data_IF_118059234347
#
_entry.id   IF_118059234347
#
_cell.length_a   1.000
_cell.length_b   1.000
_cell.length_c   1.000
_cell.angle_alpha   90.00
_cell.angle_beta   90.00
_cell.angle_gamma   90.00
#
_symmetry.space_group_name_H-M   'P 1'
#
loop_
_entity.id
_entity.type
_entity.pdbx_description
1 polymer ?
#
# COMPACT_ATOMS: atom_id res chain seq x y z
N UNK A 1 7.97 9.35 -16.47
CA UNK A 1 9.19 10.25 -15.50
C UNK A 1 8.19 11.41 -15.35
N UNK A 2 8.16 11.38 -14.13
CA UNK A 2 7.39 12.20 -13.17
C UNK A 2 8.26 13.76 -13.32
N UNK A 3 7.43 14.79 -14.14
CA UNK A 3 8.27 16.46 -14.18
C UNK A 3 8.84 16.76 -13.10
N UNK A 4 9.85 17.42 -13.18
CA UNK A 4 10.94 17.48 -12.22
C UNK A 4 10.22 18.80 -11.22
N UNK A 5 9.22 20.07 -11.89
CA UNK A 5 8.60 20.54 -11.54
C UNK A 5 7.33 20.02 -10.37
N UNK A 6 6.50 19.39 -11.09
CA UNK A 6 5.75 18.27 -10.47
C UNK A 6 6.20 17.12 -9.18
N UNK A 7 7.73 17.27 -9.05
CA UNK A 7 8.06 16.45 -8.27
C UNK A 7 8.11 17.15 -6.57
N UNK A 8 8.68 18.55 -7.32
CA UNK A 8 8.74 19.36 -6.10
C UNK A 8 7.36 20.04 -5.56
N UNK A 9 6.92 20.39 -6.12
CA UNK A 9 5.60 20.10 -5.88
C UNK A 9 4.59 19.42 -4.85
N UNK A 10 4.90 18.18 -5.13
CA UNK A 10 4.86 16.64 -3.93
C UNK A 10 5.08 17.05 -2.66
N UNK A 11 6.95 17.39 -2.96
CA UNK A 11 7.82 17.23 -2.10
C UNK A 11 7.20 18.60 -0.83
N UNK A 12 7.16 19.70 -1.68
CA UNK A 12 6.48 20.79 -0.99
C UNK A 12 5.48 20.63 -0.08
N UNK A 13 4.58 19.85 -0.54
CA UNK A 13 3.32 19.54 -0.20
C UNK A 13 3.28 18.48 1.08
N UNK A 14 3.99 17.51 0.70
CA UNK A 14 4.33 16.56 2.16
C UNK A 14 4.85 17.21 3.18
N UNK A 15 5.88 18.12 2.96
CA UNK A 15 6.38 18.58 4.16
C UNK A 15 5.64 19.34 4.80
N UNK A 16 4.36 20.17 3.97
CA UNK A 16 3.62 21.25 4.90
C UNK A 16 2.75 19.90 5.60
N UNK A 17 2.82 18.74 5.46
CA UNK A 17 1.56 18.19 6.63
C UNK A 17 2.71 17.35 7.69
N UNK A 18 3.70 17.56 7.64
CA UNK A 18 4.83 17.10 8.85
C UNK A 18 3.91 18.58 9.78
N UNK A 19 4.32 17.68 11.36
CA UNK A 19 3.96 18.39 12.33
C UNK A 19 5.12 18.88 13.27
N UNK A 20 4.93 19.74 14.21
CA UNK A 20 6.33 19.89 15.30
C UNK A 20 6.90 18.35 16.26
N UNK A 21 5.89 18.01 16.07
CA UNK A 21 6.31 16.36 17.14
C UNK A 21 7.19 15.36 16.21
N UNK A 22 7.23 16.03 14.87
CA UNK A 22 8.05 15.28 13.66
C UNK A 22 7.16 14.14 12.92
N UNK A 23 6.05 13.45 13.04
CA UNK A 23 5.07 12.78 12.30
C UNK A 23 4.31 13.57 11.45
N UNK A 24 3.51 12.90 10.84
CA UNK A 24 2.74 13.21 9.54
C UNK A 24 1.11 13.13 9.79
N UNK A 25 0.49 14.03 9.30
CA UNK A 25 -1.17 14.11 9.59
C UNK A 25 -2.03 15.21 8.44
N UNK A 26 -3.01 13.84 8.05
CA UNK A 26 -3.82 14.87 6.48
C UNK A 26 -4.31 16.16 6.99
N UNK A 27 -4.32 16.59 8.15
CA UNK A 27 -4.25 18.21 8.25
C UNK A 27 -3.76 19.16 9.49
N UNK A 28 -3.54 20.24 9.53
CA UNK A 28 -2.71 20.70 10.39
C UNK A 28 -3.39 20.82 11.35
N UNK A 29 -4.45 20.53 12.13
CA UNK A 29 -5.21 20.48 13.56
C UNK A 29 -5.48 18.95 13.74
N UNK A 30 -5.00 18.29 13.12
CA UNK A 30 -4.39 16.66 13.51
C UNK A 30 -3.46 16.42 14.17
N UNK A 31 -3.03 15.68 15.24
CA UNK A 31 -1.68 15.03 15.77
C UNK A 31 -1.23 13.70 14.48
N UNK A 32 -0.17 14.09 14.66
CA UNK A 32 0.44 12.72 14.05
C UNK A 32 0.30 11.41 13.65
N UNK A 33 -0.14 10.92 13.09
CA UNK A 33 -0.65 9.50 12.91
C UNK A 33 0.73 8.68 12.23
N UNK A 34 0.46 7.05 12.62
CA UNK A 34 1.49 6.26 12.07
C UNK A 34 1.41 6.15 10.51
N UNK A 35 -0.09 6.17 9.94
CA UNK A 35 -0.29 6.08 8.67
C UNK A 35 0.19 6.96 7.68
N UNK A 36 -0.26 8.04 8.12
CA UNK A 36 -0.09 9.21 7.78
C UNK A 36 1.59 9.60 6.95
N UNK A 37 2.48 9.30 9.07
CA UNK A 37 3.87 9.43 8.93
C UNK A 37 4.11 7.97 7.86
N UNK A 38 3.96 7.01 7.66
CA UNK A 38 4.62 5.79 7.03
C UNK A 38 4.50 6.37 5.31
N UNK A 39 3.39 6.69 5.22
CA UNK A 39 2.70 6.96 3.76
C UNK A 39 3.77 8.54 3.32
N UNK A 40 4.19 9.15 3.83
CA UNK A 40 4.54 10.57 3.49
C UNK A 40 6.44 10.44 3.74
N UNK A 41 6.70 9.34 4.22
CA UNK A 41 7.84 9.06 4.43
C UNK A 41 8.32 8.11 3.24
N UNK A 42 7.21 7.45 2.92
CA UNK A 42 7.89 6.30 1.58
C UNK A 42 7.60 7.55 0.16
N UNK A 43 6.66 8.14 -0.03
CA UNK A 43 6.49 9.47 -0.91
C UNK A 43 7.50 9.82 -0.83
N UNK A 44 8.53 10.63 0.02
CA UNK A 44 9.45 11.40 -0.02
C UNK A 44 11.00 10.71 0.07
N UNK A 45 10.79 8.82 0.19
CA UNK A 45 12.20 8.35 -0.19
C UNK A 45 11.81 8.20 -1.47
N UNK A 46 10.74 8.07 -2.26
CA UNK A 46 10.44 7.72 -3.86
C UNK A 46 11.06 9.07 -4.49
N UNK A 47 10.70 10.03 -3.95
CA UNK A 47 11.27 11.19 -4.35
C UNK A 47 12.21 12.10 -4.39
N UNK A 48 13.28 10.49 -4.14
CA UNK A 48 14.74 10.82 -3.26
C UNK A 48 15.23 11.85 -2.54
N UNK A 49 13.83 12.35 -1.54
CA UNK A 49 14.29 13.56 -0.25
C UNK A 49 15.38 12.32 0.71
N UNK A 50 16.42 13.28 1.05
CA UNK A 50 17.62 12.99 1.86
C UNK A 50 17.47 13.84 3.23
N UNK A 51 16.41 13.50 4.15
CA UNK A 51 15.80 14.48 5.70
C UNK A 51 16.17 14.04 6.56
N UNK A 52 16.75 14.52 7.64
CA UNK A 52 16.69 14.09 8.75
C UNK A 52 15.20 14.08 9.75
N UNK A 53 15.48 13.01 10.26
CA UNK A 53 14.01 12.29 10.70
C UNK A 53 14.02 12.03 12.15
N UNK A 54 14.91 12.69 12.58
CA UNK A 54 15.41 13.03 14.08
C UNK A 54 14.12 13.05 14.74
N UNK A 55 13.40 14.47 14.76
CA UNK A 55 12.49 14.07 15.75
C UNK A 55 10.79 13.39 15.15
N UNK A 56 10.97 12.37 14.12
CA UNK A 56 10.04 11.75 13.85
C UNK A 56 10.74 10.24 14.46
N UNK A 57 11.75 10.33 15.12
CA UNK A 57 12.38 9.12 16.14
C UNK A 57 11.73 9.26 17.29
N UNK A 58 12.23 10.57 18.13
CA UNK A 58 11.39 10.65 19.24
C UNK A 58 10.04 10.71 19.42
N UNK A 59 9.62 11.16 18.31
CA UNK A 59 8.25 11.00 18.00
C UNK A 59 7.25 9.29 18.55
N UNK A 60 8.04 8.64 17.32
CA UNK A 60 7.68 7.20 17.26
C UNK A 60 7.88 6.50 18.64
N UNK A 61 8.81 6.89 18.94
CA UNK A 61 9.38 6.19 20.55
C UNK A 61 8.41 6.60 21.49
N UNK A 62 7.66 8.24 21.47
CA UNK A 62 6.56 8.38 22.41
C UNK A 62 4.97 7.94 22.17
N UNK A 63 5.15 7.96 21.08
CA UNK A 63 3.43 7.50 19.93
C UNK A 63 2.80 6.39 21.23
N UNK A 64 1.72 6.08 21.19
CA UNK A 64 0.77 5.36 22.07
C UNK A 64 0.67 4.22 21.27
N UNK A 65 0.73 2.97 21.43
CA UNK A 65 0.28 1.77 20.69
C UNK A 65 -0.84 1.69 21.14
N UNK A 66 -2.01 2.10 19.61
CA UNK A 66 -3.49 1.89 19.63
C UNK A 66 -3.24 0.92 19.07
N UNK A 67 -4.86 -0.29 19.20
CA UNK A 67 -5.11 -1.62 18.91
C UNK A 67 -5.39 -1.22 17.37
N UNK A 68 -4.63 -1.65 16.18
CA UNK A 68 -5.52 -1.70 15.06
C UNK A 68 -5.85 -3.48 15.04
N UNK A 69 -7.22 -3.84 14.76
CA UNK A 69 -7.33 -5.35 14.71
C UNK A 69 -7.64 -5.66 13.15
N UNK A 70 -6.80 -4.93 12.03
CA UNK A 70 -6.45 -5.44 10.74
C UNK A 70 -4.88 -5.55 10.71
N UNK A 71 -4.14 -5.35 12.10
CA UNK A 71 -2.36 -5.08 11.96
C UNK A 71 -2.33 -4.21 10.61
N UNK A 72 -2.98 -3.41 10.30
CA UNK A 72 -2.18 -2.66 9.37
C UNK A 72 -1.59 -1.76 10.10
N UNK A 73 -2.05 -0.66 10.99
CA UNK A 73 -0.67 0.11 11.66
C UNK A 73 0.05 0.00 12.35
N UNK A 74 0.23 -1.72 12.97
CA UNK A 74 0.91 -2.45 13.60
C UNK A 74 2.04 -2.56 12.33
N UNK A 75 1.94 -3.09 11.47
CA UNK A 75 2.37 -2.79 9.84
C UNK A 75 3.47 -1.92 9.31
N UNK A 76 2.56 -0.39 9.75
CA UNK A 76 3.30 0.48 8.64
C UNK A 76 4.29 0.82 9.96
N UNK A 77 3.58 0.72 11.46
CA UNK A 77 4.35 0.88 12.44
C UNK A 77 6.16 0.42 12.43
N UNK A 78 5.88 -0.94 12.53
CA UNK A 78 7.66 -1.39 11.96
C UNK A 78 8.07 -1.43 11.47
N UNK A 79 7.43 -0.75 9.75
CA UNK A 79 8.39 -0.53 8.53
C UNK A 79 8.89 1.03 8.73
N UNK A 80 8.27 1.86 9.77
CA UNK A 80 8.56 2.77 10.49
C UNK A 80 10.17 3.15 11.38
N UNK A 81 10.01 2.31 11.86
CA UNK A 81 11.23 1.60 13.23
C UNK A 81 12.24 0.96 12.24
N UNK A 82 11.96 0.57 11.04
CA UNK A 82 13.01 -0.50 10.17
C UNK A 82 13.65 0.82 9.49
N UNK A 83 12.73 1.62 8.51
CA UNK A 83 13.20 2.80 7.89
C UNK A 83 14.12 3.95 8.49
N UNK A 84 13.80 4.12 9.82
CA UNK A 84 14.65 4.88 10.65
C UNK A 84 15.79 4.44 10.95
N UNK A 85 16.31 3.12 11.02
CA UNK A 85 16.94 2.32 12.08
C UNK A 85 16.99 2.07 13.48
N UNK A 86 15.74 2.22 13.62
CA UNK A 86 15.45 2.12 15.32
C UNK A 86 14.83 0.33 15.37
N UNK A 87 15.51 0.09 16.64
CA UNK A 87 15.26 -1.04 17.01
C UNK A 87 13.99 -1.73 17.43
N UNK A 88 13.14 -2.68 16.45
CA UNK A 88 11.67 -3.26 16.54
C UNK A 88 11.64 -3.69 17.99
N UNK A 89 10.21 -2.66 18.62
CA UNK A 89 10.15 -3.46 20.26
C UNK A 89 9.54 -4.61 19.84
N UNK A 90 9.99 -6.02 19.41
CA UNK A 90 8.92 -6.85 19.60
C UNK A 90 8.23 -7.40 20.68
N UNK A 91 8.79 -7.15 21.78
CA UNK A 91 7.15 -7.43 22.85
C UNK A 91 6.17 -6.60 23.03
N UNK A 92 6.12 -5.71 22.02
CA UNK A 92 4.71 -4.45 21.85
C UNK A 92 4.61 -5.34 20.81
N UNK A 93 5.10 -5.62 19.59
CA UNK A 93 4.37 -6.13 18.47
C UNK A 93 3.54 -7.21 19.05
N UNK A 94 4.41 -8.32 20.13
CA UNK A 94 3.09 -10.07 19.96
C UNK A 94 2.68 -9.40 20.88
N UNK A 95 2.34 -8.13 21.73
CA UNK A 95 1.33 -7.73 22.81
C UNK A 95 0.20 -7.72 21.72
N UNK A 96 0.07 -7.12 21.11
CA UNK A 96 -0.76 -6.29 19.96
C UNK A 96 -1.21 -7.56 19.07
N UNK A 97 -0.10 -8.19 18.40
CA UNK A 97 -0.90 -9.56 17.76
C UNK A 97 -1.89 -10.56 18.64
N UNK A 98 -1.18 -10.71 19.86
CA UNK A 98 -2.68 -11.50 20.69
C UNK A 98 -4.02 -10.88 20.41
N UNK A 99 -3.91 -9.53 20.62
CA UNK A 99 -4.95 -8.86 20.96
C UNK A 99 -5.99 -9.16 19.75
N UNK A 100 -5.59 -9.07 18.35
CA UNK A 100 -5.78 -8.99 17.17
C UNK A 100 -5.85 -10.15 16.33
N UNK A 101 -5.46 -11.65 16.82
CA UNK A 101 -5.72 -13.09 16.38
C UNK A 101 -7.16 -13.09 16.55
N UNK A 102 -7.89 -13.24 17.56
CA UNK A 102 -9.69 -13.81 17.76
C UNK A 102 -10.24 -13.45 16.41
N UNK A 103 -9.68 -12.05 15.49
CA UNK A 103 -10.24 -12.04 14.76
C UNK A 103 -9.96 -12.61 13.24
N UNK A 104 -8.81 -12.94 13.17
CA UNK A 104 -8.72 -13.65 11.40
C UNK A 104 -9.25 -14.04 11.02
N UNK A 105 -10.05 -14.92 11.16
CA UNK A 105 -11.29 -16.01 10.53
C UNK A 105 -10.84 -15.89 9.28
N UNK A 106 -10.11 -16.38 8.49
CA UNK A 106 -9.83 -16.01 7.09
C UNK A 106 -10.10 -15.11 6.26
N UNK A 107 -9.32 -13.96 6.93
CA UNK A 107 -10.09 -12.46 6.50
C UNK A 107 -8.42 -12.41 6.03
N UNK A 108 -8.67 -11.83 4.39
CA UNK A 108 -7.19 -12.24 3.93
C UNK A 108 -6.85 -10.65 3.77
N UNK A 109 -7.09 -9.41 4.27
CA UNK A 109 -6.71 -8.17 4.59
C UNK A 109 -5.73 -8.52 6.29
N UNK A 110 -6.27 -9.15 7.00
CA UNK A 110 -5.70 -9.57 8.26
C UNK A 110 -4.63 -10.39 7.88
N UNK A 111 -4.97 -11.62 6.90
CA UNK A 111 -3.31 -12.39 6.98
C UNK A 111 -2.34 -11.86 6.04
N UNK A 112 -2.61 -10.86 5.10
CA UNK A 112 -1.86 -10.21 4.34
C UNK A 112 -0.86 -9.35 5.52
N UNK A 113 -1.68 -8.70 5.78
CA UNK A 113 -0.54 -7.66 6.96
C UNK A 113 0.22 -8.61 7.82
N UNK A 114 -0.73 -9.46 8.77
CA UNK A 114 -0.13 -10.57 10.07
C UNK A 114 1.33 -10.75 8.93
N UNK A 115 1.15 -11.83 7.76
CA UNK A 115 2.27 -12.40 6.93
C UNK A 115 3.37 -11.68 6.81
N UNK A 116 2.97 -10.34 6.14
CA UNK A 116 3.68 -9.27 6.12
C UNK A 116 4.82 -8.68 7.22
N UNK A 117 4.16 -9.21 8.85
CA UNK A 117 5.00 -8.72 9.84
C UNK A 117 5.38 -9.65 10.10
N UNK A 118 4.93 -11.21 10.41
CA UNK A 118 5.76 -12.67 10.13
C UNK A 118 7.42 -12.32 9.48
N UNK A 119 7.37 -11.80 8.33
CA UNK A 119 8.17 -12.17 7.06
C UNK A 119 9.24 -10.95 8.01
N UNK A 120 9.00 -9.47 8.37
CA UNK A 120 9.88 -9.26 9.01
C UNK A 120 10.74 -9.36 10.43
N UNK A 121 9.86 -10.38 10.94
CA UNK A 121 10.15 -10.68 12.25
C UNK A 121 10.58 -12.10 12.14
N UNK A 122 10.72 -12.03 10.67
CA UNK A 122 11.99 -13.33 10.95
C UNK A 122 13.31 -13.20 9.99
N UNK A 123 12.93 -11.60 9.22
CA UNK A 123 14.58 -11.00 9.14
C UNK A 123 15.36 -10.50 10.19
N UNK A 124 14.63 -10.52 10.85
CA UNK A 124 15.27 -10.02 12.48
C UNK A 124 15.82 -11.18 13.86
N UNK A 125 15.47 -12.85 13.24
CA UNK A 125 15.27 -13.95 14.03
C UNK A 125 14.36 -14.09 15.02
N UNK A 126 13.07 -13.16 15.05
CA UNK A 126 11.75 -13.50 15.48
C UNK A 126 11.25 -14.51 15.10
N UNK A 127 10.53 -15.33 16.00
CA UNK A 127 9.66 -16.19 15.19
C UNK A 127 8.54 -16.39 16.16
N UNK A 128 7.30 -16.75 16.03
CA UNK A 128 6.30 -17.58 16.24
C UNK A 128 5.25 -18.51 16.43
N UNK A 129 5.60 -19.85 16.11
CA UNK A 129 5.72 -20.71 15.92
C UNK A 129 4.38 -21.31 15.83
N UNK A 130 3.27 -21.02 16.66
CA UNK A 130 2.01 -21.06 17.00
C UNK A 130 1.27 -20.30 16.34
N UNK A 131 2.11 -19.11 15.80
CA UNK A 131 1.01 -18.02 14.94
C UNK A 131 0.99 -18.18 13.69
N UNK A 132 2.45 -18.54 13.19
CA UNK A 132 2.85 -18.95 11.93
C UNK A 132 1.67 -20.22 11.45
N UNK A 133 1.92 -21.26 12.72
CA UNK A 133 0.77 -22.27 12.17
C UNK A 133 -0.59 -22.14 11.93
N UNK A 134 -1.02 -21.25 13.28
CA UNK A 134 -2.35 -20.12 13.15
C UNK A 134 -2.84 -19.55 11.73
N UNK A 135 -1.93 -19.20 11.41
CA UNK A 135 -2.18 -18.32 10.19
C UNK A 135 -1.95 -19.06 9.02
N UNK A 136 -1.53 -19.99 8.91
CA UNK A 136 -1.27 -20.65 7.77
C UNK A 136 -2.69 -21.42 7.46
N UNK A 137 -3.37 -22.71 8.78
CA UNK A 137 -4.68 -23.14 9.10
C UNK A 137 -5.10 -21.59 8.51
N UNK A 138 -5.24 -20.54 8.40
CA UNK A 138 -6.37 -19.69 8.64
C UNK A 138 -6.58 -19.36 6.95
N UNK A 139 -5.41 -19.68 6.67
CA UNK A 139 -5.00 -18.90 5.54
C UNK A 139 -5.28 -20.06 3.29
N UNK A 140 -5.22 -21.02 4.64
CA UNK A 140 -6.18 -22.64 3.95
C UNK A 140 -7.61 -21.97 3.46
N UNK A 141 -8.49 -21.68 4.17
CA UNK A 141 -9.65 -21.17 4.81
C UNK A 141 -10.31 -20.21 3.41
N UNK A 142 -9.24 -19.35 3.04
CA UNK A 142 -9.30 -18.24 2.22
C UNK A 142 -9.98 -18.20 0.72
N UNK A 143 -11.19 -17.96 0.64
CA UNK A 143 -11.81 -18.05 -1.12
C UNK A 143 -11.10 -17.29 -1.95
N UNK A 144 -9.94 -18.44 -2.99
CA UNK A 144 -9.50 -17.62 -3.78
C UNK A 144 -9.89 -17.41 -5.31
N UNK A 145 -11.56 -17.81 -5.53
CA UNK A 145 -12.35 -17.65 -6.26
C UNK A 145 -11.95 -16.14 -6.88
N UNK A 146 -12.47 -15.80 -8.20
CA UNK A 146 -12.04 -14.68 -8.69
C UNK A 146 -13.75 -14.12 -9.11
N UNK A 147 -14.15 -13.37 -8.61
CA UNK A 147 -15.97 -13.04 -8.55
C UNK A 147 -16.24 -11.81 -8.91
N UNK A 148 -17.35 -10.69 -9.65
CA UNK A 148 -17.86 -10.19 -9.96
C UNK A 148 -17.75 -9.27 -8.92
N UNK A 149 -17.86 -9.78 -7.45
CA UNK A 149 -18.36 -8.85 -6.00
C UNK A 149 -16.46 -8.71 -5.62
N UNK A 150 -15.66 -9.46 -6.09
CA UNK A 150 -14.19 -8.79 -5.79
C UNK A 150 -13.99 -7.20 -6.19
N UNK A 151 -13.58 -6.79 -5.21
CA UNK A 151 -12.84 -5.42 -5.29
C UNK A 151 -11.06 -5.81 -6.20
N UNK A 152 -10.25 -4.69 -6.51
CA UNK A 152 -9.36 -4.71 -6.50
C UNK A 152 -8.36 -4.61 -5.31
N UNK A 153 -8.69 -4.19 -4.65
CA UNK A 153 -8.31 -4.27 -2.82
C UNK A 153 -8.64 -5.82 -2.74
N UNK A 154 -9.94 -6.16 -2.86
CA UNK A 154 -10.02 -7.89 -1.92
C UNK A 154 -8.64 -8.71 -2.51
N UNK A 155 -9.12 -8.59 -3.75
CA UNK A 155 -8.26 -9.33 -4.87
C UNK A 155 -6.62 -9.40 -4.89
N UNK A 156 -6.40 -7.75 -4.61
CA UNK A 156 -5.03 -7.51 -4.22
C UNK A 156 -5.12 -8.24 -3.15
N UNK A 157 -5.67 -8.39 -1.77
CA UNK A 157 -5.31 -9.15 -0.57
C UNK A 157 -5.43 -10.66 -0.92
N UNK A 158 -6.31 -11.45 -1.50
CA UNK A 158 -6.13 -12.53 -1.97
C UNK A 158 -5.06 -13.09 -2.35
N UNK A 159 -4.27 -12.77 -3.25
CA UNK A 159 -3.02 -12.85 -4.62
C UNK A 159 -1.74 -12.32 -3.27
N UNK A 160 -2.49 -11.43 -1.98
CA UNK A 160 -1.10 -11.23 -1.33
C UNK A 160 -1.01 -12.77 -0.34
N UNK A 161 -2.42 -13.19 -0.04
CA UNK A 161 -2.03 -14.57 0.91
C UNK A 161 -1.84 -15.48 0.29
N UNK A 162 -1.87 -15.65 -0.84
CA UNK A 162 -1.13 -16.69 -1.43
C UNK A 162 0.14 -16.56 -2.09
N UNK A 163 0.91 -15.49 -2.40
CA UNK A 163 2.40 -15.40 -2.54
C UNK A 163 2.91 -15.50 -1.00
N UNK A 164 2.00 -15.32 0.27
CA UNK A 164 3.03 -15.39 1.80
C UNK A 164 2.60 -16.64 2.50
N UNK A 165 1.95 -17.26 2.09
CA UNK A 165 1.61 -18.39 2.85
C UNK A 165 1.64 -19.89 1.52
N UNK A 166 1.17 -19.43 -0.11
CA UNK A 166 1.65 -20.63 -0.70
C UNK A 166 0.04 -20.45 -1.34
N UNK A 167 -0.36 -21.19 -2.56
CA UNK A 167 -1.64 -20.89 -2.88
C UNK A 167 -1.75 -20.40 -4.47
N UNK A 168 -2.54 -20.91 -5.12
CA UNK A 168 -2.81 -20.92 -6.69
C UNK A 168 -4.00 -20.40 -6.72
N UNK A 169 -4.34 -19.11 -7.77
CA UNK A 169 -5.55 -18.39 -8.11
C UNK A 169 -5.28 -18.49 -9.76
N UNK A 170 -6.63 -18.31 -9.84
CA UNK A 170 -7.12 -18.43 -11.38
C UNK A 170 -6.56 -16.94 -12.25
N UNK A 171 -4.98 -17.23 -12.84
CA UNK A 171 -4.55 -15.95 -13.31
C UNK A 171 -5.57 -15.19 -14.17
N UNK A 172 -6.15 -15.70 -15.41
CA UNK A 172 -6.65 -15.36 -16.76
C UNK A 172 -8.09 -14.51 -15.90
N UNK A 173 -8.83 -15.47 -14.71
CA UNK A 173 -9.47 -14.75 -14.77
C UNK A 173 -9.43 -13.00 -13.62
N UNK A 174 -8.58 -13.66 -13.15
CA UNK A 174 -8.09 -12.19 -12.32
C UNK A 174 -7.56 -11.19 -13.68
N UNK A 175 -7.11 -11.57 -14.46
CA UNK A 175 -6.66 -10.56 -15.35
C UNK A 175 -8.18 -10.10 -16.15
N UNK A 176 -8.76 -11.11 -16.78
CA UNK A 176 -10.37 -10.64 -17.07
C UNK A 176 -10.87 -9.64 -16.24
N UNK A 177 -11.31 -9.71 -14.85
CA UNK A 177 -11.58 -8.83 -14.49
C UNK A 177 -10.44 -7.61 -13.70
N UNK A 178 -9.32 -7.17 -14.03
CA UNK A 178 -8.77 -6.32 -13.93
C UNK A 178 -9.04 -5.21 -15.56
N UNK A 179 -9.13 -6.19 -16.41
CA UNK A 179 -9.21 -5.64 -18.00
C UNK A 179 -10.49 -5.07 -17.88
N UNK A 180 -11.50 -5.59 -17.20
CA UNK A 180 -12.65 -4.96 -17.10
C UNK A 180 -12.90 -3.85 -15.68
N UNK A 181 -12.06 -3.52 -14.90
CA UNK A 181 -12.27 -2.45 -14.31
C UNK A 181 -11.27 -1.13 -15.25
N UNK A 182 -10.87 -1.18 -15.95
CA UNK A 182 -9.89 -0.25 -16.62
C UNK A 182 -11.46 0.56 -17.05
N UNK A 183 -11.40 1.67 -17.06
CA UNK A 183 -12.07 2.97 -17.93
C UNK A 183 -11.95 3.63 -19.05
N UNK A 184 -12.30 4.20 -19.53
CA UNK A 184 -11.97 5.43 -20.81
C UNK A 184 -11.21 6.29 -20.65
N UNK A 185 -11.58 6.84 -19.22
CA UNK A 185 -11.23 7.60 -18.73
C UNK A 185 -9.17 7.67 -18.18
N UNK A 186 -8.97 6.27 -18.66
CA UNK A 186 -7.48 6.35 -18.08
C UNK A 186 -7.80 5.31 -16.95
N UNK A 187 -8.54 5.75 -16.02
CA UNK A 187 -8.47 5.36 -14.52
C UNK A 187 -8.88 4.10 -14.21
N UNK A 188 -9.11 3.23 -12.82
CA UNK A 188 -9.83 1.90 -13.04
C UNK A 188 -10.59 2.17 -11.70
N UNK A 189 -12.04 1.53 -11.86
CA UNK A 189 -13.01 1.32 -10.85
C UNK A 189 -12.23 0.35 -9.91
N UNK A 190 -13.10 0.60 -8.73
CA UNK A 190 -12.50 -0.66 -7.68
C UNK A 190 -13.33 -1.85 -8.03
N UNK A 191 -14.13 -1.89 -8.97
CA UNK A 191 -14.53 -3.26 -9.59
C UNK A 191 -15.39 -2.85 -11.22
N UNK A 192 -15.88 -3.85 -11.82
CA UNK A 192 -16.56 -3.26 -13.36
C UNK A 192 -17.79 -2.55 -12.81
N UNK A 193 -17.24 -1.32 -13.95
CA UNK A 193 -18.47 -0.26 -14.36
C UNK A 193 -18.77 0.51 -13.38
N UNK A 194 -17.50 0.77 -12.49
CA UNK A 194 -17.52 2.20 -10.87
C UNK A 194 -16.84 2.93 -11.75
N UNK A 195 -16.55 3.99 -10.67
CA UNK A 195 -15.74 5.35 -10.81
C UNK A 195 -14.67 5.07 -10.78
N UNK A 196 -13.66 5.64 -11.82
CA UNK A 196 -11.97 5.46 -11.72
C UNK A 196 -11.84 6.31 -10.33
N UNK A 197 -10.66 5.88 -9.25
CA UNK A 197 -10.00 6.39 -8.43
C UNK A 197 -8.47 5.66 -8.00
N UNK A 198 -7.50 6.59 -8.02
CA UNK A 198 -5.94 6.77 -7.68
C UNK A 198 -5.96 5.40 -7.01
N UNK A 199 -6.94 4.83 -5.77
CA UNK A 199 -6.21 3.97 -5.37
C UNK A 199 -6.73 2.48 -5.81
N UNK A 200 -8.10 2.21 -6.26
CA UNK A 200 -7.99 1.29 -7.61
C UNK A 200 -7.11 0.87 -8.98
N UNK A 201 -6.65 2.10 -9.13
CA UNK A 201 -5.23 2.30 -10.12
C UNK A 201 -4.18 1.29 -9.42
N UNK A 202 -3.78 1.96 -8.28
CA UNK A 202 -2.55 1.34 -6.98
C UNK A 202 -2.98 0.20 -6.84
N UNK A 203 -4.09 -0.73 -6.99
CA UNK A 203 -4.09 -2.07 -6.21
C UNK A 203 -4.26 -2.73 -7.76
N UNK A 204 -4.60 -2.34 -9.17
CA UNK A 204 -4.77 -2.64 -10.11
C UNK A 204 -2.87 -3.21 -10.43
N UNK A 205 -2.34 -1.89 -10.52
CA UNK A 205 -0.96 -1.86 -10.68
C UNK A 205 -0.20 -3.04 -9.70
N UNK A 206 -0.71 -3.21 -8.77
CA UNK A 206 -0.12 -4.19 -8.16
C UNK A 206 -0.43 -5.42 -8.08
N UNK A 207 -1.67 -5.62 -8.72
CA UNK A 207 -1.90 -6.95 -9.41
C UNK A 207 -1.06 -7.22 -10.52
N UNK A 208 -1.41 -6.35 -11.67
CA UNK A 208 -0.67 -6.16 -12.85
C UNK A 208 1.01 -6.81 -12.65
N UNK A 209 1.89 -6.51 -11.29
CA UNK A 209 3.37 -6.30 -10.88
C UNK A 209 3.15 -8.33 -10.45
N UNK A 210 2.13 -9.05 -9.73
CA UNK A 210 2.20 -9.69 -9.26
C UNK A 210 1.86 -11.07 -10.64
N UNK A 211 1.16 -10.62 -11.16
CA UNK A 211 1.33 -10.94 -12.43
C UNK A 211 2.22 -11.30 -13.68
N UNK A 212 3.04 -10.30 -13.19
CA UNK A 212 4.06 -9.97 -14.40
C UNK A 212 3.17 -9.60 -16.00
N UNK A 213 2.39 -8.94 -16.01
CA UNK A 213 1.59 -9.22 -16.95
C UNK A 213 1.98 -7.27 -16.97
N UNK A 214 2.13 -7.03 -18.48
CA UNK A 214 1.97 -5.13 -18.57
C UNK A 214 0.88 -5.11 -19.54
N UNK A 215 0.41 -3.65 -18.27
CA UNK A 215 -1.00 -2.97 -18.67
C UNK A 215 -1.00 -2.09 -20.35
N UNK A 216 -2.38 -2.42 -21.21
CA UNK A 216 -2.64 -1.87 -22.52
C UNK A 216 -2.34 -0.44 -22.37
N UNK A 217 -3.18 0.12 -21.53
CA UNK A 217 -3.71 1.59 -21.44
C UNK A 217 -2.39 2.27 -20.77
N UNK A 218 -1.35 2.18 -21.07
CA UNK A 218 -0.24 2.89 -19.78
C UNK A 218 -0.40 4.17 -20.03
N UNK A 219 0.14 5.22 -20.88
CA UNK A 219 -0.21 6.64 -21.56
C UNK A 219 -1.28 6.95 -20.80
N UNK A 220 -2.05 6.63 -21.41
CA UNK A 220 -4.11 7.03 -20.15
C UNK A 220 -3.99 7.18 -19.08
N UNK A 221 -3.48 6.05 -19.05
CA UNK A 221 -3.65 6.04 -16.73
C UNK A 221 -2.61 6.70 -16.26
N UNK A 222 -0.82 6.81 -17.03
CA UNK A 222 0.15 7.94 -16.63
C UNK A 222 -0.79 9.17 -16.82
N UNK A 223 -1.48 9.30 -17.59
CA UNK A 223 -2.06 10.87 -17.98
C UNK A 223 -3.30 11.22 -16.66
N UNK A 224 -4.08 9.88 -16.36
CA UNK A 224 -5.32 10.27 -15.40
C UNK A 224 -4.54 10.50 -13.89
N UNK A 225 -3.25 9.59 -14.01
CA UNK A 225 -2.57 10.50 -12.13
C UNK A 225 -1.99 11.49 -12.33
N UNK A 226 -1.42 11.85 -13.63
CA UNK A 226 -0.72 13.54 -13.52
C UNK A 226 -1.52 14.35 -13.48
N UNK A 227 -2.94 14.00 -14.24
CA UNK A 227 -3.94 14.92 -13.78
C UNK A 227 -4.61 15.48 -12.23
N UNK A 228 -4.50 14.19 -11.84
CA UNK A 228 -4.80 14.14 -10.40
C UNK A 228 -4.02 14.86 -9.63
N UNK A 229 -2.89 15.41 -9.88
CA UNK A 229 -1.96 16.33 -9.00
C UNK A 229 -2.77 17.81 -8.59
N UNK A 230 -2.96 18.30 -7.67
CA UNK A 230 -3.10 19.54 -7.49
C UNK A 230 -2.40 20.72 -7.92
N UNK A 231 -2.88 21.66 -7.53
CA UNK A 231 -2.01 22.87 -8.25
C UNK A 231 -1.42 23.23 -6.77
N UNK A 232 -1.75 22.66 -5.44
CA UNK A 232 -1.33 22.90 -3.88
C UNK A 232 -0.18 21.57 -4.23
N UNK A 233 0.11 20.77 -4.83
CA UNK A 233 1.49 19.76 -5.04
C UNK A 233 -0.15 18.67 -4.49
N UNK A 234 1.10 17.32 -4.32
CA UNK A 234 0.01 15.89 -3.57
C UNK A 234 -1.07 15.75 -4.67
N UNK A 235 -1.32 14.57 -4.72
CA UNK A 235 -2.23 13.99 -5.81
C UNK A 235 -3.72 13.20 -5.18
N UNK A 236 -5.07 13.97 -5.45
CA UNK A 236 -6.15 13.28 -5.40
C UNK A 236 -6.70 12.14 -5.34
N UNK A 237 -7.82 11.75 -5.13
CA UNK A 237 -8.47 10.21 -5.95
C UNK A 237 -8.59 10.32 -7.09
N UNK A 238 -8.83 11.76 -8.19
CA UNK A 238 -9.20 11.71 -9.58
C UNK A 238 -8.95 13.19 -9.64
N UNK A 239 -8.98 13.35 -10.76
CA UNK A 239 -8.38 14.91 -11.40
C UNK A 239 -9.84 15.33 -10.48
N UNK A 240 -9.06 16.86 -10.35
CA UNK A 240 -9.80 17.79 -9.57
C UNK A 240 -10.75 17.86 -7.66
N UNK A 241 -9.84 16.79 -7.79
CA UNK A 241 -9.98 16.66 -5.96
C UNK A 241 -8.87 17.25 -5.14
N UNK A 242 -9.74 16.79 -3.94
CA UNK A 242 -8.23 17.43 -3.17
C UNK A 242 -7.36 16.43 -2.46
N UNK A 243 -5.69 16.55 -2.70
CA UNK A 243 -5.26 15.85 -2.07
C UNK A 243 -5.08 15.25 -0.90
N UNK A 244 -4.79 14.10 -0.26
CA UNK A 244 -4.16 13.32 0.58
C UNK A 244 -3.04 12.77 0.57
N UNK A 245 -2.45 12.56 1.77
CA UNK A 245 -0.79 11.60 1.33
C UNK A 245 -0.84 10.18 1.36
N UNK A 246 -2.11 9.42 1.32
CA UNK A 246 -1.96 8.03 0.90
C UNK A 246 -2.35 8.06 -0.67
N UNK A 247 -2.84 8.77 -0.80
CA UNK A 247 -3.47 9.12 -2.55
C UNK A 247 -1.92 9.47 -3.41
N UNK A 248 -0.97 10.18 -2.30
CA UNK A 248 -0.43 11.40 -2.91
C UNK A 248 0.92 9.84 -2.81
N UNK A 249 1.05 9.10 -1.56
CA UNK A 249 1.60 7.91 -1.84
C UNK A 249 1.39 6.62 -3.39
N UNK A 250 0.25 6.69 -3.60
CA UNK A 250 -0.48 5.22 -4.29
C UNK A 250 -0.03 6.25 -6.18
N UNK A 251 -0.37 7.83 -6.32
CA UNK A 251 0.51 8.32 -7.18
C UNK A 251 2.13 7.86 -7.50
N UNK A 252 2.47 8.25 -6.84
CA UNK A 252 4.07 7.95 -6.69
C UNK A 252 4.73 6.36 -6.94
N UNK A 253 3.75 5.57 -6.42
CA UNK A 253 3.50 4.00 -6.85
C UNK A 253 3.12 3.87 -8.31
N UNK A 254 2.30 3.97 -8.64
CA UNK A 254 1.68 3.67 -9.77
C UNK A 254 2.90 4.39 -11.02
N UNK A 255 3.05 5.78 -10.30
CA UNK A 255 4.30 6.61 -12.15
C UNK A 255 5.35 5.57 -12.01
N UNK A 256 5.90 5.21 -10.49
CA UNK A 256 7.20 4.04 -10.50
C UNK A 256 7.01 2.82 -11.31
N UNK A 257 5.66 2.64 -11.14
CA UNK A 257 5.49 1.26 -11.74
C UNK A 257 4.92 0.99 -13.32
N UNK A 258 4.61 2.35 -13.76
CA UNK A 258 4.40 2.93 -15.41
C UNK A 258 6.21 3.03 -16.15
N UNK A 259 6.81 3.13 -15.04
CA UNK A 259 8.90 3.79 -15.92
C UNK A 259 8.97 2.30 -15.87
N UNK A 260 9.11 1.72 -14.87
CA UNK A 260 9.80 -0.04 -14.83
C UNK A 260 9.58 -0.49 -16.41
N UNK A 261 10.72 -0.21 -17.24
CA UNK A 261 10.37 -1.75 -18.71
C UNK A 261 10.56 -2.90 -18.00
N UNK A 262 8.94 -3.75 -18.17
CA UNK A 262 9.23 -4.72 -18.36
C UNK A 262 8.93 -5.50 -19.87
N UNK A 263 9.13 -6.54 -19.54
CA UNK A 263 10.03 -7.54 -21.09
C UNK A 263 8.14 -7.97 -21.14
N UNK A 264 8.03 -7.52 -22.67
CA UNK A 264 6.74 -8.26 -23.00
C UNK A 264 6.61 -9.19 -22.70
N UNK A 265 5.63 -10.13 -22.42
CA UNK A 265 5.61 -11.27 -22.33
C UNK A 265 4.93 -11.90 -24.09
N UNK A 266 5.66 -13.06 -24.65
CA UNK A 266 5.34 -12.95 -25.87
C UNK A 266 4.07 -12.77 -26.26
N UNK A 267 3.48 -12.20 -27.51
CA UNK A 267 2.45 -12.63 -28.52
C UNK A 267 2.10 -13.85 -28.91
N UNK A 268 1.04 -13.99 -28.37
CA UNK A 268 0.28 -15.29 -29.09
C UNK A 268 0.39 -15.70 -30.51
N UNK A 269 1.22 -16.84 -30.98
CA UNK A 269 0.93 -17.42 -32.18
C UNK A 269 -0.09 -18.33 -32.36
#
# INVERSE_FOLDING_TARGET
MIPEDKKREVKEYLLALEKPSGGFAFSRTVPSGIEDTYFAIQALDTLGLDKDYSATREWLAKEKWDSDPTGRVLYYRIRLYKRLALEVPWYRVTAEIEKALTGVKGNPRKLDFFGRILALAQEEGVTWPKLEELLLQEAEKVDRSVTTKDTLESLWRKVRVCMVFGGEMDTQRLLEHLEACYNPDGGYGCKPHTTSFLEHIHFAYRLYQALKYAPHHREETSAFVLNSQSKRGGFARAPGGVPFVDTTFYALRVLRALEEKRKETLKWG
#
